data_IF_825649252949
#
_entry.id   IF_825649252949
#
_cell.length_a   1.000
_cell.length_b   1.000
_cell.length_c   1.000
_cell.angle_alpha   90.00
_cell.angle_beta   90.00
_cell.angle_gamma   90.00
#
_symmetry.space_group_name_H-M   'P 1'
#
loop_
_entity.id
_entity.type
_entity.pdbx_description
1 polymer ?
#
# COMPACT_ATOMS: atom_id res chain seq x y z
N UNK A 1 28.05 4.28 -44.49
CA UNK A 1 27.36 3.35 -43.35
C UNK A 1 26.38 3.95 -42.66
N UNK A 2 25.11 3.56 -42.79
CA UNK A 2 23.83 4.12 -42.55
C UNK A 2 23.90 4.43 -41.10
N UNK A 3 22.99 5.12 -40.51
CA UNK A 3 22.41 5.85 -38.80
C UNK A 3 21.80 5.50 -37.60
N UNK A 4 22.10 5.55 -36.52
CA UNK A 4 21.11 5.17 -35.84
C UNK A 4 20.66 6.01 -34.92
N UNK A 5 19.88 6.82 -35.06
CA UNK A 5 19.17 7.91 -34.54
C UNK A 5 18.04 7.56 -33.91
N UNK A 6 17.95 7.61 -32.42
CA UNK A 6 16.82 6.79 -31.33
C UNK A 6 16.00 7.49 -31.13
N UNK A 7 14.65 7.57 -31.92
CA UNK A 7 13.55 8.90 -31.69
C UNK A 7 12.97 8.87 -30.30
N UNK A 8 13.28 9.59 -29.81
CA UNK A 8 12.17 10.20 -28.33
C UNK A 8 11.18 10.27 -28.67
N UNK A 9 9.48 9.64 -28.31
CA UNK A 9 8.91 9.70 -28.54
C UNK A 9 8.10 10.34 -27.27
N UNK A 10 8.10 11.77 -27.33
CA UNK A 10 7.21 12.52 -26.13
C UNK A 10 5.90 12.84 -27.25
N UNK A 11 4.72 12.65 -26.72
CA UNK A 11 3.59 13.53 -27.02
C UNK A 11 2.24 12.85 -25.91
N UNK A 12 2.11 13.79 -25.00
CA UNK A 12 1.37 14.59 -25.01
C UNK A 12 -0.17 13.77 -25.11
N UNK A 13 -0.65 14.28 -23.43
CA UNK A 13 -2.56 13.76 -23.50
C UNK A 13 -2.89 15.07 -22.29
N UNK A 14 -3.23 16.05 -22.67
CA UNK A 14 -3.91 16.68 -22.54
C UNK A 14 -5.58 16.99 -22.70
N UNK A 15 -5.99 17.17 -21.96
CA UNK A 15 -7.86 17.41 -21.96
C UNK A 15 -8.42 16.75 -22.94
N UNK A 16 -9.74 15.71 -22.55
CA UNK A 16 -10.77 16.04 -22.85
C UNK A 16 -12.11 15.59 -22.20
N UNK A 17 -12.81 15.85 -21.35
CA UNK A 17 -14.35 15.70 -20.75
C UNK A 17 -15.40 15.03 -22.08
N UNK A 18 -15.75 14.21 -21.49
CA UNK A 18 -17.09 13.49 -22.37
C UNK A 18 -18.25 14.36 -22.61
N UNK A 19 -18.39 15.39 -24.10
CA UNK A 19 -20.02 15.25 -24.29
C UNK A 19 -20.85 14.51 -24.95
N UNK A 20 -21.89 13.96 -24.33
CA UNK A 20 -22.85 12.46 -24.95
C UNK A 20 -23.24 13.14 -26.50
N UNK A 21 -23.29 12.34 -27.65
CA UNK A 21 -24.06 11.85 -28.16
C UNK A 21 -23.91 10.23 -29.26
N UNK A 22 -25.19 9.79 -29.22
CA UNK A 22 -24.86 8.33 -29.95
C UNK A 22 -24.69 8.79 -31.51
N UNK A 23 -24.53 8.02 -32.17
CA UNK A 23 -24.67 6.63 -33.35
C UNK A 23 -23.52 6.00 -33.87
N UNK A 24 -24.15 4.50 -34.08
CA UNK A 24 -24.57 3.64 -34.72
C UNK A 24 -23.07 2.74 -35.92
N UNK A 25 -22.17 2.00 -35.37
CA UNK A 25 -21.94 0.85 -36.72
C UNK A 25 -20.97 0.48 -37.27
N UNK A 26 -20.28 -0.71 -37.09
CA UNK A 26 -19.40 -1.63 -37.93
C UNK A 26 -17.98 -1.17 -38.40
N UNK A 27 -17.44 -1.70 -37.64
CA UNK A 27 -16.02 -2.89 -38.14
C UNK A 27 -15.14 -3.33 -37.07
N UNK A 28 -14.80 -4.54 -36.62
CA UNK A 28 -13.75 -5.15 -36.35
C UNK A 28 -13.56 -5.83 -35.75
N UNK A 29 -13.08 -7.39 -35.86
CA UNK A 29 -13.04 -8.79 -34.71
C UNK A 29 -11.96 -8.52 -33.47
N UNK A 30 -10.79 -7.71 -33.98
CA UNK A 30 -9.69 -7.79 -33.23
C UNK A 30 -9.29 -7.15 -31.92
N UNK A 31 -10.79 -6.13 -31.62
CA UNK A 31 -10.56 -5.57 -30.41
C UNK A 31 -11.16 -5.52 -29.13
N UNK A 32 -11.88 -6.63 -29.69
CA UNK A 32 -13.09 -6.95 -28.32
C UNK A 32 -12.44 -7.91 -27.12
N UNK A 33 -11.43 -8.67 -27.15
CA UNK A 33 -10.44 -9.51 -26.14
C UNK A 33 -9.93 -8.53 -24.92
N UNK A 34 -10.35 -7.15 -25.11
CA UNK A 34 -9.88 -6.41 -23.77
C UNK A 34 -10.95 -5.72 -22.79
N UNK A 35 -12.29 -5.82 -23.44
CA UNK A 35 -12.95 -4.92 -22.74
C UNK A 35 -14.52 -5.77 -22.50
N UNK A 36 -14.44 -6.99 -22.19
CA UNK A 36 -15.61 -8.42 -22.03
C UNK A 36 -15.22 -8.86 -20.56
N UNK A 37 -14.45 -8.18 -19.86
CA UNK A 37 -14.11 -8.71 -18.48
C UNK A 37 -15.02 -7.94 -17.49
N UNK A 38 -15.54 -7.01 -17.66
CA UNK A 38 -16.64 -6.02 -16.49
C UNK A 38 -18.40 -6.57 -16.57
N UNK A 39 -18.58 -8.07 -16.95
CA UNK A 39 -20.42 -7.47 -16.77
C UNK A 39 -20.72 -9.11 -15.65
N UNK A 40 -21.54 -8.67 -14.62
CA UNK A 40 -22.40 -9.49 -13.84
C UNK A 40 -21.54 -10.04 -12.69
N UNK A 41 -21.02 -9.06 -11.39
CA UNK A 41 -21.17 -9.67 -10.36
C UNK A 41 -22.27 -9.80 -9.11
N UNK A 42 -23.11 -10.49 -9.81
CA UNK A 42 -24.15 -11.08 -8.80
C UNK A 42 -24.47 -12.77 -8.28
N UNK A 43 -22.84 -13.33 -8.64
CA UNK A 43 -22.67 -14.29 -7.65
C UNK A 43 -20.91 -14.43 -6.82
N UNK A 44 -20.97 -13.97 -6.04
CA UNK A 44 -19.70 -14.04 -5.18
C UNK A 44 -18.51 -14.74 -5.48
N UNK A 45 -18.28 -14.84 -6.78
CA UNK A 45 -17.09 -16.07 -6.86
C UNK A 45 -15.73 -14.96 -6.91
N UNK A 46 -14.78 -15.05 -6.05
CA UNK A 46 -13.62 -14.22 -6.22
C UNK A 46 -12.68 -15.18 -7.37
N UNK A 47 -13.22 -16.08 -8.01
CA UNK A 47 -11.76 -16.59 -8.81
C UNK A 47 -11.15 -16.28 -9.30
N UNK A 48 -11.37 -14.63 -9.93
CA UNK A 48 -10.10 -14.15 -11.05
C UNK A 48 -9.71 -13.65 -10.13
N UNK A 49 -10.20 -13.22 -8.62
CA UNK A 49 -8.77 -12.44 -7.17
C UNK A 49 -7.43 -14.36 -7.00
N UNK A 50 -8.39 -15.15 -7.03
CA UNK A 50 -7.52 -16.54 -6.95
C UNK A 50 -6.71 -17.08 -7.76
N UNK A 51 -7.62 -16.90 -9.32
CA UNK A 51 -6.90 -17.74 -10.41
C UNK A 51 -5.50 -16.36 -10.78
N UNK A 52 -5.68 -15.32 -10.70
CA UNK A 52 -4.23 -14.41 -10.43
C UNK A 52 -3.50 -14.49 -9.36
N UNK A 53 -3.88 -14.65 -8.38
CA UNK A 53 -3.04 -14.62 -6.90
C UNK A 53 -2.08 -16.13 -7.11
N UNK A 54 -2.88 -17.12 -8.01
CA UNK A 54 -2.16 -18.80 -7.94
C UNK A 54 -1.16 -18.65 -9.15
N UNK A 55 -1.30 -17.55 -10.21
CA UNK A 55 -0.63 -17.41 -11.94
C UNK A 55 0.79 -16.54 -11.35
N UNK A 56 0.32 -15.35 -10.30
CA UNK A 56 0.90 -14.37 -10.49
C UNK A 56 1.80 -14.60 -9.13
N UNK A 57 1.45 -14.74 -8.57
CA UNK A 57 2.10 -14.77 -6.96
C UNK A 57 1.98 -15.92 -6.36
N UNK A 58 2.37 -17.21 -7.02
CA UNK A 58 2.22 -18.36 -6.46
C UNK A 58 3.33 -18.61 -4.36
N UNK A 59 2.25 -19.53 -3.39
CA UNK A 59 2.86 -19.52 -2.74
C UNK A 59 4.51 -20.39 -2.99
N UNK A 60 5.31 -19.68 -2.83
CA UNK A 60 6.58 -20.16 -2.71
C UNK A 60 7.92 -21.26 -1.91
N UNK A 61 7.22 -20.15 -0.53
CA UNK A 61 7.45 -20.84 1.08
C UNK A 61 6.97 -22.17 1.15
N UNK A 62 7.67 -23.02 1.82
CA UNK A 62 6.90 -24.28 2.60
C UNK A 62 6.29 -24.42 3.66
N UNK A 63 7.89 -23.71 4.38
CA UNK A 63 7.68 -23.03 6.06
C UNK A 63 7.01 -22.21 6.25
N UNK A 64 6.29 -22.09 7.68
CA UNK A 64 4.95 -21.58 7.86
C UNK A 64 6.03 -19.93 8.40
N UNK A 65 5.17 -18.84 7.81
CA UNK A 65 6.30 -17.51 8.62
C UNK A 65 4.68 -16.54 9.40
N UNK A 66 5.07 -16.36 10.14
CA UNK A 66 4.19 -15.72 11.60
C UNK A 66 4.12 -14.15 11.43
N UNK A 67 3.48 -13.41 11.52
CA UNK A 67 2.83 -12.21 11.39
C UNK A 67 3.37 -11.65 12.89
N UNK A 68 4.14 -10.95 13.37
CA UNK A 68 4.83 -10.58 14.55
C UNK A 68 4.75 -9.33 14.68
N UNK A 69 4.95 -8.59 16.03
CA UNK A 69 4.40 -7.46 16.69
C UNK A 69 4.75 -6.13 15.46
N UNK A 70 5.67 -6.56 14.10
CA UNK A 70 5.76 -5.42 13.64
C UNK A 70 5.77 -5.55 12.29
N UNK A 71 5.26 -6.78 11.90
CA UNK A 71 4.42 -7.52 10.27
C UNK A 71 5.40 -8.78 10.39
N UNK A 72 5.19 -9.10 8.90
CA UNK A 72 5.70 -10.23 8.59
C UNK A 72 7.41 -9.38 8.28
N UNK A 73 8.33 -10.01 8.20
CA UNK A 73 9.85 -9.88 7.75
C UNK A 73 10.89 -11.07 7.75
N UNK A 74 11.10 -11.11 6.54
CA UNK A 74 12.18 -12.15 6.27
C UNK A 74 12.87 -11.84 4.64
N UNK A 75 13.66 -12.28 4.11
CA UNK A 75 14.40 -12.38 2.55
C UNK A 75 12.84 -11.93 1.84
N UNK A 76 13.53 -10.68 1.18
CA UNK A 76 12.66 -10.37 -0.07
C UNK A 76 12.14 -11.14 -1.06
N UNK A 77 12.97 -11.99 -1.60
CA UNK A 77 12.20 -12.86 -2.40
C UNK A 77 11.57 -14.12 -1.87
N UNK A 78 10.79 -14.18 -0.65
CA UNK A 78 10.09 -14.98 -0.04
C UNK A 78 8.89 -14.38 0.13
N UNK A 79 9.04 -12.83 0.38
CA UNK A 79 7.73 -12.01 0.38
C UNK A 79 6.48 -11.89 -0.82
N UNK A 80 6.61 -11.94 -2.16
CA UNK A 80 5.82 -11.37 -3.14
C UNK A 80 4.20 -12.02 -2.78
N UNK A 81 4.23 -13.50 -2.70
CA UNK A 81 2.96 -14.18 -2.74
C UNK A 81 2.18 -13.44 -1.07
N UNK A 82 3.32 -13.17 -0.11
CA UNK A 82 2.40 -12.20 1.35
C UNK A 82 2.01 -11.14 1.14
N UNK A 83 2.67 -10.30 0.57
CA UNK A 83 2.94 -9.03 0.13
C UNK A 83 1.12 -8.57 -0.70
N UNK A 84 0.78 -9.65 -1.72
CA UNK A 84 -0.13 -9.83 -2.54
C UNK A 84 -1.80 -10.41 -1.51
N UNK A 85 -0.95 -11.52 -0.74
CA UNK A 85 -2.76 -11.81 -0.19
C UNK A 85 -2.53 -10.62 1.39
N UNK A 86 -1.64 -9.75 1.82
CA UNK A 86 -1.65 -8.59 2.69
C UNK A 86 -2.38 -7.47 2.17
N UNK A 87 -2.15 -7.15 0.76
CA UNK A 87 -3.37 -6.45 0.19
C UNK A 87 -4.58 -6.87 0.11
N UNK A 88 -4.90 -8.06 0.00
CA UNK A 88 -6.32 -8.47 0.01
C UNK A 88 -7.00 -8.18 1.36
N UNK A 89 -5.77 -8.35 3.05
CA UNK A 89 -6.21 -8.53 3.92
C UNK A 89 -6.74 -6.57 4.11
N UNK A 90 -5.28 -6.25 3.98
CA UNK A 90 -6.14 -4.67 4.25
C UNK A 90 -7.26 -4.51 3.47
N UNK A 91 -7.76 -4.53 2.12
CA UNK A 91 -9.19 -4.24 1.71
C UNK A 91 -10.25 -4.67 2.92
N UNK A 92 -10.18 -6.21 3.31
CA UNK A 92 -11.23 -6.62 4.02
C UNK A 92 -11.12 -6.04 5.50
N UNK A 93 -9.85 -5.72 6.36
CA UNK A 93 -9.89 -4.74 7.27
C UNK A 93 -10.51 -3.60 6.98
N UNK A 94 -10.18 -2.99 6.03
CA UNK A 94 -10.78 -1.48 5.50
C UNK A 94 -12.58 -1.47 5.43
N UNK A 95 -12.90 -2.23 5.19
CA UNK A 95 -13.89 -2.80 4.60
C UNK A 95 -14.92 -2.93 6.26
N UNK A 96 -14.05 -3.71 6.83
CA UNK A 96 -14.76 -4.18 8.42
C UNK A 96 -14.80 -2.68 9.52
N UNK A 97 -13.55 -2.11 9.42
CA UNK A 97 -13.66 -1.16 10.28
C UNK A 97 -14.23 0.27 9.90
N UNK A 98 -14.88 0.05 7.84
CA UNK A 98 -15.24 1.38 7.30
C UNK A 98 -14.39 2.54 7.53
N UNK A 99 -13.04 2.45 6.91
CA UNK A 99 -11.94 3.28 7.09
C UNK A 99 -11.03 2.68 6.43
N UNK A 100 -10.09 3.72 6.22
CA UNK A 100 -8.90 3.95 5.44
C UNK A 100 -7.56 3.19 5.90
N UNK A 101 -6.75 2.23 5.29
CA UNK A 101 -6.11 1.25 6.61
C UNK A 101 -4.55 1.52 5.74
N UNK A 102 -3.54 1.75 6.64
CA UNK A 102 -2.36 1.73 5.49
C UNK A 102 -1.22 0.11 5.54
N UNK A 103 -0.50 0.33 4.43
CA UNK A 103 0.63 -0.90 4.10
C UNK A 103 1.59 -0.23 4.08
N UNK A 104 2.57 -0.37 4.91
CA UNK A 104 4.13 0.23 5.03
C UNK A 104 5.02 -1.60 4.57
N UNK A 105 5.33 -0.72 3.29
CA UNK A 105 6.55 -2.07 2.82
C UNK A 105 8.60 -1.49 3.71
N UNK A 106 8.54 -2.25 4.62
CA UNK A 106 9.81 -2.44 5.04
C UNK A 106 10.44 -3.44 6.18
N UNK A 107 11.27 -3.82 6.54
CA UNK A 107 12.12 -4.51 7.41
C UNK A 107 12.65 -3.61 8.45
N UNK A 108 12.81 -2.09 8.54
CA UNK A 108 13.17 -0.82 9.44
C UNK A 108 14.86 -1.40 9.36
N UNK A 109 15.29 -2.26 10.67
CA UNK A 109 16.77 -2.09 11.28
C UNK A 109 17.29 -3.56 10.59
N UNK A 110 16.60 -4.22 9.65
CA UNK A 110 16.86 -5.76 9.34
C UNK A 110 17.91 -4.97 8.21
N UNK A 111 18.90 -6.63 7.66
CA UNK A 111 19.83 -6.34 6.23
C UNK A 111 19.27 -6.18 5.28
N UNK A 112 19.37 -5.10 4.60
CA UNK A 112 18.84 -4.93 3.01
C UNK A 112 18.76 -6.56 1.86
N UNK A 113 19.23 -7.33 1.88
CA UNK A 113 18.32 -8.27 1.66
C UNK A 113 16.95 -8.71 1.99
N UNK A 114 16.58 -8.35 3.22
CA UNK A 114 15.22 -8.46 4.25
C UNK A 114 14.44 -7.72 3.45
N UNK A 115 13.14 -7.66 3.39
CA UNK A 115 11.84 -7.18 3.43
C UNK A 115 10.67 -7.45 4.17
N UNK A 116 9.64 -6.17 4.23
CA UNK A 116 8.97 -6.62 4.99
C UNK A 116 7.55 -5.33 4.81
N UNK A 117 6.42 -6.33 5.54
CA UNK A 117 5.09 -5.63 5.14
C UNK A 117 3.96 -5.65 6.80
N UNK A 118 4.03 -4.48 7.24
CA UNK A 118 3.06 -4.32 8.30
C UNK A 118 1.73 -3.65 8.20
N UNK A 119 0.75 -3.97 8.39
CA UNK A 119 -0.36 -3.20 8.51
C UNK A 119 -0.68 -1.87 9.62
N UNK A 120 -1.89 -0.92 8.91
CA UNK A 120 -1.51 0.31 10.13
C UNK A 120 -3.07 0.60 9.83
N UNK A 121 -3.39 0.18 11.58
CA UNK A 121 -5.50 0.62 11.62
C UNK A 121 -5.62 1.93 11.62
N UNK A 122 -6.64 2.63 11.61
CA UNK A 122 -7.29 4.14 11.35
C UNK A 122 -6.59 5.21 12.00
N UNK A 123 -6.55 4.84 13.56
CA UNK A 123 -6.07 6.09 14.34
C UNK A 123 -4.41 5.78 14.12
N UNK A 124 -3.63 5.39 13.06
CA UNK A 124 -2.05 5.26 13.37
C UNK A 124 -1.55 4.34 14.14
N UNK A 125 -2.49 3.34 14.63
CA UNK A 125 -2.26 2.30 15.65
C UNK A 125 -1.20 0.50 14.82
N UNK A 126 -1.30 -0.09 15.31
CA UNK A 126 -0.47 -1.56 14.76
C UNK A 126 -1.50 -2.04 14.14
N UNK A 127 -1.72 -3.01 13.48
CA UNK A 127 -3.24 -4.10 13.30
C UNK A 127 -3.64 -4.63 14.64
N UNK A 128 -4.48 -4.90 14.61
CA UNK A 128 -5.44 -5.49 16.14
C UNK A 128 -5.07 -6.57 16.04
N UNK A 129 -4.06 -7.33 17.13
CA UNK A 129 -3.63 -8.78 17.38
C UNK A 129 -4.76 -10.00 17.06
N UNK A 130 -5.72 -9.22 16.91
CA UNK A 130 -6.71 -10.83 16.38
C UNK A 130 -6.59 -11.07 15.13
N UNK A 131 -6.46 -9.97 14.63
CA UNK A 131 -5.97 -9.70 12.83
C UNK A 131 -4.78 -10.16 12.46
N UNK A 132 -3.48 -10.24 13.44
CA UNK A 132 -2.73 -10.49 13.09
C UNK A 132 -2.65 -12.19 13.05
N UNK A 133 -3.44 -12.98 13.77
CA UNK A 133 -3.15 -14.34 13.31
C UNK A 133 -3.90 -14.72 12.19
N UNK A 134 -4.89 -13.85 11.52
CA UNK A 134 -5.69 -13.43 10.58
C UNK A 134 -4.39 -13.12 9.45
N UNK A 135 -4.02 -12.79 9.29
CA UNK A 135 -2.76 -12.06 8.84
C UNK A 135 -1.86 -13.27 8.24
N UNK A 136 -1.49 -13.96 9.73
CA UNK A 136 -0.78 -14.95 9.77
C UNK A 136 -1.17 -16.55 8.84
N UNK A 137 -2.62 -16.66 9.17
CA UNK A 137 -3.28 -17.89 8.30
C UNK A 137 -3.38 -17.17 6.68
N UNK A 138 -3.50 -15.88 6.33
CA UNK A 138 -3.71 -15.42 5.02
C UNK A 138 -2.37 -15.89 3.96
N UNK A 139 -1.39 -15.94 4.91
CA UNK A 139 0.44 -16.30 4.64
C UNK A 139 0.52 -17.57 4.38
N UNK A 140 -0.24 -18.35 5.23
CA UNK A 140 0.77 -19.74 5.50
C UNK A 140 -0.06 -20.39 4.63
N UNK A 141 -1.50 -20.74 4.00
CA UNK A 141 -2.61 -21.26 3.47
C UNK A 141 -2.40 -21.53 2.15
N UNK A 142 -2.63 -23.26 1.95
CA UNK A 142 -2.20 -23.11 0.30
C UNK A 142 -2.92 -22.25 -0.62
N UNK A 143 -2.34 -22.35 -1.70
CA UNK A 143 -3.06 -21.00 -2.88
C UNK A 143 -4.17 -21.54 -3.14
N UNK A 144 -4.86 -22.74 -3.12
CA UNK A 144 -6.31 -23.27 -3.47
C UNK A 144 -6.86 -23.38 -2.34
N UNK A 145 -6.49 -22.99 -1.26
CA UNK A 145 -7.34 -22.73 0.29
C UNK A 145 -7.69 -21.22 0.55
N UNK A 146 -6.92 -20.04 0.07
CA UNK A 146 -6.88 -18.91 0.21
C UNK A 146 -8.80 -18.42 -0.36
N UNK A 147 -9.15 -18.90 -0.67
CA UNK A 147 -10.50 -18.60 -1.24
C UNK A 147 -11.72 -18.81 0.04
N UNK A 148 -11.49 -20.05 0.39
CA UNK A 148 -12.16 -20.99 1.49
C UNK A 148 -11.57 -19.63 3.16
N UNK A 149 -10.38 -19.21 3.58
CA UNK A 149 -9.86 -18.30 4.14
C UNK A 149 -10.75 -17.16 4.19
N UNK A 150 -10.69 -16.67 2.92
CA UNK A 150 -11.56 -15.25 2.88
C UNK A 150 -12.64 -15.24 2.90
N UNK A 151 -13.57 -16.39 3.01
CA UNK A 151 -14.69 -16.43 3.23
C UNK A 151 -15.38 -17.00 4.63
N UNK A 152 -14.32 -17.56 5.20
CA UNK A 152 -14.00 -17.86 6.29
C UNK A 152 -14.19 -16.03 7.55
N UNK A 153 -13.64 -15.60 6.82
CA UNK A 153 -12.41 -14.23 7.69
C UNK A 153 -14.22 -13.40 7.46
N UNK A 154 -14.86 -13.12 6.13
CA UNK A 154 -15.65 -12.54 5.88
C UNK A 154 -17.05 -12.76 6.81
N UNK A 155 -17.21 -13.94 7.16
CA UNK A 155 -18.40 -14.74 7.86
C UNK A 155 -17.87 -14.28 9.17
N UNK A 156 -16.75 -14.13 9.71
CA UNK A 156 -16.26 -13.92 11.59
C UNK A 156 -16.64 -12.71 11.60
N UNK A 157 -16.36 -11.56 11.06
CA UNK A 157 -16.30 -10.50 11.21
C UNK A 157 -17.84 -9.73 10.59
N UNK A 158 -18.41 -10.67 9.53
CA UNK A 158 -19.70 -10.07 8.90
C UNK A 158 -19.66 -9.14 8.25
N UNK A 159 -18.56 -8.98 7.36
CA UNK A 159 -18.23 -7.82 6.58
C UNK A 159 -19.34 -8.31 4.95
N UNK A 160 -20.07 -7.08 5.12
CA UNK A 160 -21.57 -6.97 4.35
C UNK A 160 -21.06 -5.88 3.09
N UNK A 161 -20.59 -5.42 2.76
CA UNK A 161 -19.95 -4.28 2.33
C UNK A 161 -19.16 -4.56 1.28
N UNK A 162 -18.78 -6.07 0.57
CA UNK A 162 -17.89 -6.06 -0.62
C UNK A 162 -18.27 -5.40 -1.75
N UNK A 163 -19.14 -4.41 -1.98
CA UNK A 163 -18.87 -3.35 -2.92
C UNK A 163 -18.98 -1.87 -3.03
N UNK A 164 -18.16 -2.03 -1.36
CA UNK A 164 -17.31 -0.59 -1.31
C UNK A 164 -16.38 -0.89 -2.03
N UNK A 165 -16.05 0.79 -2.51
CA UNK A 165 -14.93 0.96 -2.92
C UNK A 165 -14.07 1.79 -1.41
N UNK A 166 -13.33 1.16 -1.03
CA UNK A 166 -12.10 1.32 -0.05
C UNK A 166 -11.19 1.74 -0.21
N UNK A 167 -10.27 2.77 -0.01
CA UNK A 167 -9.03 3.44 -0.28
C UNK A 167 -7.65 2.67 0.84
N UNK A 168 -6.44 2.27 0.12
CA UNK A 168 -5.73 1.56 0.83
C UNK A 168 -4.34 2.89 1.12
N UNK A 169 -3.68 2.79 1.71
CA UNK A 169 -2.35 3.86 2.08
C UNK A 169 -1.22 2.77 1.51
N UNK A 170 -0.43 2.98 0.57
CA UNK A 170 0.61 2.15 0.61
C UNK A 170 1.92 3.07 0.42
N UNK A 171 2.88 2.96 1.52
CA UNK A 171 4.18 3.53 1.88
C UNK A 171 5.35 2.79 1.51
N UNK A 172 6.46 3.26 1.09
CA UNK A 172 7.91 1.98 1.20
C UNK A 172 8.87 2.76 1.76
N UNK A 173 10.08 1.68 2.27
CA UNK A 173 11.47 2.76 2.03
C UNK A 173 12.16 2.44 1.37
N UNK A 174 13.31 2.40 1.09
CA UNK A 174 14.23 2.62 0.14
C UNK A 174 15.29 1.15 -0.44
N UNK A 175 14.57 0.01 0.06
CA UNK A 175 15.28 -1.00 -0.26
C UNK A 175 15.22 -1.18 -1.36
N UNK A 176 15.95 -1.90 -2.46
CA UNK A 176 15.41 -2.18 -3.75
C UNK A 176 14.60 -2.90 -4.03
N UNK A 177 13.97 -4.04 -3.32
CA UNK A 177 12.52 -4.78 -3.28
C UNK A 177 11.70 -4.12 -3.41
N UNK A 178 11.55 -2.89 -2.83
CA UNK A 178 10.06 -2.13 -1.82
C UNK A 178 9.18 -2.11 -3.16
N UNK A 179 9.87 -1.46 -4.50
CA UNK A 179 8.87 -1.26 -5.47
C UNK A 179 8.13 -2.14 -6.11
N UNK A 180 9.13 -3.48 -6.24
CA UNK A 180 8.37 -4.21 -6.41
C UNK A 180 7.04 -5.26 -5.69
N UNK A 181 7.41 -4.94 -4.90
CA UNK A 181 7.15 -5.79 -3.37
C UNK A 181 5.95 -4.93 -2.65
N UNK A 182 6.12 -3.77 -3.13
CA UNK A 182 4.51 -2.82 -3.20
C UNK A 182 3.67 -2.82 -4.52
N UNK A 183 4.24 -3.19 -5.71
CA UNK A 183 3.52 -3.73 -6.68
C UNK A 183 2.28 -5.41 -6.12
N UNK A 184 2.94 -5.72 -5.86
CA UNK A 184 2.64 -7.08 -5.20
C UNK A 184 1.46 -6.56 -4.33
N UNK A 185 1.22 -6.08 -3.20
CA UNK A 185 0.50 -5.45 -2.28
C UNK A 185 -0.63 -4.84 -3.36
N UNK A 186 -0.32 -3.69 -4.45
CA UNK A 186 -1.27 -2.76 -4.69
C UNK A 186 -2.17 -3.77 -5.77
N UNK A 187 -1.21 -5.03 -6.33
CA UNK A 187 -2.49 -5.86 -7.02
C UNK A 187 -3.18 -6.60 -6.17
N UNK A 188 -3.01 -6.93 -4.91
CA UNK A 188 -3.97 -7.61 -3.78
C UNK A 188 -4.86 -6.60 -3.77
N UNK A 189 -4.85 -5.28 -3.66
CA UNK A 189 -5.84 -4.39 -3.17
C UNK A 189 -6.61 -4.31 -3.90
N UNK A 190 -6.24 -3.98 -5.70
CA UNK A 190 -7.55 -4.37 -6.54
C UNK A 190 -7.98 -5.49 -7.23
N UNK A 191 -7.56 -6.60 -6.61
CA UNK A 191 -8.38 -7.87 -6.98
C UNK A 191 -9.37 -7.93 -6.29
N UNK A 192 -9.73 -7.64 -4.78
CA UNK A 192 -10.94 -6.82 -4.50
C UNK A 192 -10.90 -5.75 -4.12
N UNK A 193 -11.24 -4.99 -5.22
CA UNK A 193 -11.50 -4.00 -5.65
C UNK A 193 -11.57 -2.47 -4.94
N UNK A 194 -10.34 -2.92 -4.06
CA UNK A 194 -9.84 -1.93 -3.37
C UNK A 194 -9.51 -0.40 -4.54
N UNK A 195 -8.71 0.28 -3.69
CA UNK A 195 -8.31 2.02 -4.39
C UNK A 195 -6.68 2.10 -3.51
N UNK A 196 -5.79 1.43 -4.03
CA UNK A 196 -4.18 1.60 -3.72
C UNK A 196 -3.97 3.32 -3.60
N UNK A 197 -3.62 3.82 -2.77
CA UNK A 197 -2.81 5.13 -3.32
C UNK A 197 -1.66 5.09 -2.45
N UNK A 198 -0.09 5.34 -3.40
CA UNK A 198 1.06 5.35 -3.45
C UNK A 198 1.39 6.07 -2.81
N UNK A 199 1.47 6.40 -1.69
CA UNK A 199 2.74 7.50 -1.20
C UNK A 199 4.17 7.66 -1.22
N UNK A 200 4.39 6.50 -2.35
CA UNK A 200 6.04 6.27 -2.81
C UNK A 200 7.00 6.02 -1.38
N UNK A 201 8.01 6.70 -1.31
CA UNK A 201 9.25 6.57 -0.44
C UNK A 201 8.55 7.37 0.75
N UNK A 202 8.75 6.92 1.61
CA UNK A 202 8.28 7.65 3.18
C UNK A 202 9.10 7.13 3.98
N UNK A 203 8.82 7.31 5.70
CA UNK A 203 9.25 6.87 6.63
C UNK A 203 7.99 6.37 7.17
N UNK A 204 7.76 4.97 8.14
CA UNK A 204 6.65 4.60 8.78
C UNK A 204 6.00 5.87 9.42
N UNK A 205 6.89 6.36 10.27
CA UNK A 205 5.94 7.55 10.62
C UNK A 205 4.70 8.87 10.29
N UNK A 206 5.61 8.52 8.55
CA UNK A 206 4.57 9.76 7.81
C UNK A 206 3.85 8.79 7.20
N UNK A 207 3.79 7.47 7.04
CA UNK A 207 2.75 6.52 6.30
C UNK A 207 1.57 6.40 7.28
N UNK A 208 1.75 6.28 9.27
CA UNK A 208 0.98 6.53 10.17
C UNK A 208 0.18 7.98 10.45
N UNK A 209 0.86 8.83 10.23
CA UNK A 209 0.45 10.20 10.32
C UNK A 209 -0.54 10.44 8.38
N UNK A 210 -0.32 9.92 7.77
CA UNK A 210 -1.27 10.10 6.18
C UNK A 210 -2.30 9.41 6.25
N UNK A 211 -2.50 7.74 6.87
CA UNK A 211 -3.92 7.33 7.86
C UNK A 211 -4.60 8.26 9.35
N UNK A 212 -3.72 8.30 9.53
CA UNK A 212 -4.76 9.53 10.69
C UNK A 212 -5.17 10.51 9.92
N UNK A 213 -4.71 10.81 9.39
CA UNK A 213 -5.33 12.31 8.57
C UNK A 213 -6.63 12.31 7.53
N UNK A 214 -5.90 11.08 6.73
CA UNK A 214 -7.29 10.48 5.78
C UNK A 214 -8.40 10.12 7.24
N UNK A 215 -8.52 9.24 8.05
CA UNK A 215 -9.58 8.99 8.91
C UNK A 215 -10.29 10.01 9.60
N UNK A 216 -9.45 10.84 9.84
CA UNK A 216 -9.55 12.02 10.65
C UNK A 216 -10.14 13.37 9.48
N UNK A 217 -10.36 13.31 7.92
CA UNK A 217 -11.01 14.10 7.61
C UNK A 217 -10.43 15.41 7.24
N UNK A 218 -8.91 15.40 7.50
CA UNK A 218 -8.07 16.42 7.37
C UNK A 218 -7.69 17.46 9.13
N UNK A 219 -8.91 16.69 10.01
CA UNK A 219 -8.85 17.48 11.66
C UNK A 219 -7.40 17.41 12.40
N UNK A 220 -6.91 16.05 11.92
CA UNK A 220 -5.18 15.60 12.54
C UNK A 220 -4.63 16.36 11.89
N UNK A 221 -4.79 16.60 10.09
CA UNK A 221 -3.23 17.39 9.62
C UNK A 221 -4.11 17.29 8.13
N UNK A 222 -2.91 17.76 7.43
CA UNK A 222 -3.32 17.39 5.67
C UNK A 222 -2.17 16.03 5.51
N UNK A 223 -2.94 14.58 4.46
CA UNK A 223 -1.92 14.13 4.14
C UNK A 223 -1.68 13.94 3.23
N UNK A 224 0.22 14.29 3.58
CA UNK A 224 0.97 14.59 2.75
C UNK A 224 2.44 14.84 3.42
N UNK A 225 3.36 14.65 2.56
CA UNK A 225 4.78 14.92 3.63
C UNK A 225 4.82 17.16 4.26
N UNK A 226 4.64 17.70 3.09
CA UNK A 226 4.51 19.11 3.24
C UNK A 226 3.52 19.46 4.60
N UNK A 227 2.15 18.38 4.45
CA UNK A 227 1.61 19.03 5.59
C UNK A 227 2.35 17.79 7.36
N UNK A 228 2.98 16.71 7.15
CA UNK A 228 3.41 16.56 7.85
C UNK A 228 5.13 17.18 8.55
N UNK A 229 5.72 17.65 7.88
CA UNK A 229 7.01 18.48 8.00
C UNK A 229 6.02 19.64 8.63
N UNK A 230 5.22 20.46 8.03
CA UNK A 230 4.61 22.01 8.60
C UNK A 230 3.90 21.45 10.25
N UNK A 231 3.22 20.14 10.24
CA UNK A 231 2.64 19.83 11.63
C UNK A 231 4.25 20.05 12.92
N UNK A 232 4.78 19.17 12.33
CA UNK A 232 5.77 18.91 13.21
C UNK A 232 6.90 20.07 13.32
N UNK A 233 7.61 21.05 12.27
CA UNK A 233 7.91 22.47 12.28
C UNK A 233 6.99 23.70 13.40
N UNK A 234 5.52 23.02 12.63
CA UNK A 234 5.20 24.30 13.82
C UNK A 234 4.98 24.07 15.56
N UNK A 235 4.72 23.14 15.42
CA UNK A 235 4.44 22.42 17.14
C UNK A 235 6.51 22.87 17.87
N UNK A 236 7.11 22.63 17.16
CA UNK A 236 8.58 22.49 17.17
C UNK A 236 8.76 23.99 17.50
N UNK A 237 8.59 25.10 16.95
CA UNK A 237 8.78 26.24 16.79
C UNK A 237 7.84 26.78 17.89
N UNK A 238 7.13 26.09 18.37
CA UNK A 238 5.87 27.04 19.52
C UNK A 238 6.80 26.35 20.97
N UNK A 239 7.49 25.07 20.69
CA UNK A 239 8.13 24.68 21.92
C UNK A 239 9.50 25.37 22.04
N UNK A 240 10.25 25.76 21.02
CA UNK A 240 11.28 25.99 20.93
C UNK A 240 11.59 27.87 21.65
N UNK A 241 9.92 28.73 21.27
CA UNK A 241 9.58 29.90 21.28
C UNK A 241 10.81 30.69 20.37
N UNK A 242 11.16 32.12 20.86
CA UNK A 242 12.26 32.84 19.88
C UNK A 242 13.45 32.43 19.77
N UNK A 243 13.96 31.87 21.25
CA UNK A 243 15.36 31.79 21.21
C UNK A 243 15.92 30.44 20.27
N UNK A 244 16.53 31.03 19.43
CA UNK A 244 17.37 29.89 18.93
C UNK A 244 18.11 28.85 19.63
N UNK A 245 18.87 29.24 20.69
CA UNK A 245 19.52 28.73 21.97
C UNK A 245 18.81 28.36 23.08
N UNK A 246 18.38 27.52 24.17
CA UNK A 246 17.95 27.61 25.21
C UNK A 246 18.38 26.68 26.33
N UNK A 247 19.21 26.97 27.14
CA UNK A 247 20.38 26.02 28.13
C UNK A 247 21.19 25.45 27.65
N UNK A 248 21.05 24.12 27.22
CA UNK A 248 22.34 23.22 26.78
C UNK A 248 21.94 22.73 25.51
N UNK A 249 20.58 23.19 24.80
CA UNK A 249 20.62 23.12 23.84
C UNK A 249 20.99 24.42 22.56
N UNK A 250 22.00 23.84 21.39
CA UNK A 250 22.24 24.32 20.44
C UNK A 250 21.86 24.27 19.29
N UNK A 251 21.42 24.96 17.70
CA UNK A 251 20.70 25.08 16.60
C UNK A 251 21.61 24.05 15.78
N UNK A 252 22.84 23.62 16.77
CA UNK A 252 23.46 22.29 15.79
C UNK A 252 23.26 20.86 15.98
N UNK A 253 22.93 19.80 15.18
CA UNK A 253 22.44 18.53 15.00
C UNK A 253 23.45 18.03 14.03
N UNK A 254 24.14 16.93 14.52
CA UNK A 254 25.11 16.08 13.17
C UNK A 254 23.90 14.63 13.33
N UNK A 255 23.18 14.30 12.22
CA UNK A 255 21.94 13.54 12.01
C UNK A 255 22.95 12.26 11.22
N UNK A 256 23.10 11.15 11.76
CA UNK A 256 23.68 10.03 11.05
C UNK A 256 21.87 8.84 10.29
N UNK A 257 21.47 9.27 9.07
CA UNK A 257 19.89 8.86 8.22
C UNK A 257 20.57 7.85 8.19
N UNK A 258 21.38 7.01 9.04
CA UNK A 258 22.07 5.52 8.42
C UNK A 258 21.39 4.96 6.70
N UNK A 259 21.51 5.91 5.62
CA UNK A 259 21.94 5.79 4.24
C UNK A 259 19.91 5.28 3.96
N UNK A 260 19.35 5.44 4.80
CA UNK A 260 17.86 4.69 4.73
C UNK A 260 17.05 6.32 4.12
N UNK A 261 15.61 5.86 4.11
CA UNK A 261 14.57 7.16 3.92
C UNK A 261 14.67 8.14 4.71
N UNK A 262 15.20 8.18 5.86
CA UNK A 262 15.33 8.77 7.02
C UNK A 262 16.60 10.19 6.75
N UNK A 263 17.65 9.54 6.15
CA UNK A 263 18.73 10.73 5.29
C UNK A 263 17.49 11.47 4.35
N UNK A 264 16.77 10.97 3.15
CA UNK A 264 16.03 11.46 2.23
C UNK A 264 15.01 12.99 2.79
N UNK A 265 14.39 12.42 4.18
CA UNK A 265 13.09 13.03 4.60
C UNK A 265 13.75 13.84 5.76
N UNK A 266 15.12 13.56 6.34
CA UNK A 266 15.50 14.50 7.02
C UNK A 266 16.19 15.83 6.83
N UNK A 267 16.72 15.55 5.76
CA UNK A 267 17.19 16.99 4.88
C UNK A 267 15.75 17.84 4.98
N UNK A 268 15.58 18.90 5.56
CA UNK A 268 14.58 19.60 5.75
C UNK A 268 15.42 20.50 4.12
N UNK A 269 14.09 21.03 3.07
CA UNK A 269 14.66 22.23 2.82
C UNK A 269 14.82 23.40 3.28
#
# INVERSE_FOLDING_TARGET
MAPGVILVRCALLLMLLPLCRARSKSESPAANNFQVVFINMANNSYRTVYAFAREMYPKTVKTDIQYGTAGFRTRATNLEYVMYRMGLLAVLRARYKKAVIGVMITASHNPEPDNGVKLVDPHGEMLEQSWEAWATKFANVADNKLEDTINELIKEYNITNMNDRVEILVGKDTRPSSPHLAKSVMDGVLALSGKPIDFGIVTTPQLHYFVVCRNTRGVYGHPSEDGYYKKLTTAFKKIRGSNFTNGNYTNRLAYDGANGVGAKKGQVP
#
